data_IF_978148079427
#
_entry.id   IF_978148079427
#
_cell.length_a   1.000
_cell.length_b   1.000
_cell.length_c   1.000
_cell.angle_alpha   90.00
_cell.angle_beta   90.00
_cell.angle_gamma   90.00
#
_symmetry.space_group_name_H-M   'P 1'
#
loop_
_entity.id
_entity.type
_entity.pdbx_description
1 polymer ?
#
# COMPACT_ATOMS: atom_id res chain seq x y z
N UNK A 1 -3.86 -61.64 -24.54
CA UNK A 1 -4.34 -61.35 -23.31
C UNK A 1 -3.17 -60.43 -22.88
N UNK A 2 -2.82 -59.03 -23.22
CA UNK A 2 -1.95 -58.22 -22.05
C UNK A 2 -2.30 -57.93 -21.26
N UNK A 3 -2.05 -58.10 -19.60
CA UNK A 3 -2.50 -58.05 -18.60
C UNK A 3 -2.94 -56.19 -18.69
N UNK A 4 -4.40 -55.72 -18.15
CA UNK A 4 -4.57 -54.73 -18.06
C UNK A 4 -4.36 -53.86 -17.05
N UNK A 5 -3.76 -55.11 -15.99
CA UNK A 5 -3.64 -54.02 -14.20
C UNK A 5 -2.68 -53.36 -14.46
N UNK A 6 -1.62 -53.50 -14.79
CA UNK A 6 0.19 -53.52 -15.33
C UNK A 6 -0.18 -51.80 -15.65
N UNK A 7 -1.20 -51.73 -16.79
CA UNK A 7 -1.34 -50.61 -17.59
C UNK A 7 -1.77 -49.32 -16.37
N UNK A 8 -2.95 -49.56 -15.86
CA UNK A 8 -3.46 -49.12 -14.80
C UNK A 8 -2.26 -48.49 -13.59
N UNK A 9 -1.68 -49.22 -12.80
CA UNK A 9 -0.63 -48.88 -12.14
C UNK A 9 0.89 -47.75 -12.85
N UNK A 10 0.84 -48.09 -13.75
CA UNK A 10 1.44 -47.08 -14.82
C UNK A 10 0.92 -45.99 -14.85
N UNK A 11 -0.25 -46.24 -15.05
CA UNK A 11 -0.85 -44.54 -15.23
C UNK A 11 -1.02 -44.04 -14.35
N UNK A 12 -1.74 -44.23 -13.37
CA UNK A 12 -1.40 -43.94 -11.82
C UNK A 12 -0.58 -43.36 -11.37
N UNK A 13 0.68 -43.88 -11.26
CA UNK A 13 1.85 -43.33 -10.92
C UNK A 13 2.42 -42.30 -12.02
N UNK A 14 2.12 -42.18 -12.82
CA UNK A 14 2.69 -41.20 -13.64
C UNK A 14 1.21 -39.88 -13.59
N UNK A 15 0.35 -40.43 -12.73
CA UNK A 15 -0.59 -39.08 -12.55
C UNK A 15 -0.24 -38.37 -11.27
N UNK A 16 0.10 -39.22 -10.64
CA UNK A 16 0.71 -38.74 -9.24
C UNK A 16 2.06 -38.29 -9.22
N UNK A 17 2.99 -38.30 -9.94
CA UNK A 17 4.33 -37.63 -10.76
C UNK A 17 3.56 -36.28 -11.20
N UNK A 18 2.88 -36.03 -12.25
CA UNK A 18 2.65 -35.21 -12.81
C UNK A 18 1.92 -33.88 -12.03
N UNK A 19 0.82 -34.84 -11.07
CA UNK A 19 0.43 -33.85 -9.87
C UNK A 19 1.84 -33.05 -8.27
N UNK A 20 2.13 -33.96 -8.07
CA UNK A 20 3.71 -33.55 -7.18
C UNK A 20 4.50 -32.57 -8.67
N UNK A 21 4.56 -33.24 -9.50
CA UNK A 21 5.78 -32.12 -10.08
C UNK A 21 4.91 -30.53 -9.88
N UNK A 22 3.40 -30.31 -10.16
CA UNK A 22 2.67 -29.52 -10.29
C UNK A 22 2.96 -28.76 -8.59
N UNK A 23 2.99 -28.98 -7.69
CA UNK A 23 2.59 -28.63 -5.81
C UNK A 23 4.41 -28.28 -6.44
N UNK A 24 5.25 -28.33 -6.62
CA UNK A 24 6.78 -27.93 -6.37
C UNK A 24 7.16 -27.10 -7.27
N UNK A 25 5.89 -26.34 -8.78
CA UNK A 25 6.35 -25.26 -9.26
C UNK A 25 5.57 -24.33 -8.59
N UNK A 26 4.46 -23.87 -7.31
CA UNK A 26 3.92 -23.26 -7.14
C UNK A 26 4.61 -22.46 -5.79
N UNK A 27 5.47 -23.31 -5.07
CA UNK A 27 6.24 -22.46 -4.02
C UNK A 27 7.34 -21.36 -4.43
N UNK A 28 7.53 -21.02 -5.82
CA UNK A 28 9.02 -20.20 -6.27
C UNK A 28 8.13 -18.90 -6.32
N UNK A 29 7.24 -18.42 -6.17
CA UNK A 29 6.94 -17.20 -5.51
C UNK A 29 7.81 -16.61 -4.50
N UNK A 30 8.68 -16.01 -4.57
CA UNK A 30 9.61 -15.71 -3.63
C UNK A 30 9.05 -14.53 -3.83
N UNK A 31 8.50 -13.67 -2.60
CA UNK A 31 8.36 -12.24 -2.39
C UNK A 31 9.71 -11.40 -1.96
N UNK A 32 9.87 -10.70 -2.98
CA UNK A 32 11.38 -9.93 -2.78
C UNK A 32 10.68 -9.38 -1.37
N UNK A 33 11.13 -9.70 -0.43
CA UNK A 33 11.30 -8.85 0.67
C UNK A 33 11.72 -7.50 0.64
N UNK A 34 11.80 -6.27 0.67
CA UNK A 34 12.18 -5.03 0.49
C UNK A 34 12.32 -4.95 2.09
N UNK A 35 13.58 -4.78 2.75
CA UNK A 35 14.47 -4.33 3.63
C UNK A 35 14.10 -3.04 3.90
N UNK A 36 13.89 -2.35 5.40
CA UNK A 36 13.89 -1.02 5.44
C UNK A 36 14.90 -0.71 6.03
N UNK A 37 16.00 -0.03 6.21
CA UNK A 37 16.85 0.71 6.77
C UNK A 37 16.29 1.56 7.95
N UNK A 38 16.16 1.88 8.87
CA UNK A 38 16.31 3.34 10.24
C UNK A 38 17.58 4.17 9.19
N UNK A 39 17.25 4.85 9.49
CA UNK A 39 18.33 5.98 9.57
C UNK A 39 18.52 6.29 7.89
N UNK A 40 17.63 5.61 6.44
CA UNK A 40 18.35 5.63 5.62
C UNK A 40 17.36 5.67 4.76
N UNK A 41 15.58 4.73 4.81
CA UNK A 41 14.91 5.00 4.34
C UNK A 41 13.77 5.24 5.26
N UNK A 42 13.42 5.49 6.35
CA UNK A 42 13.07 6.47 7.62
C UNK A 42 13.70 6.46 8.35
N UNK A 43 12.82 7.28 9.55
CA UNK A 43 13.54 8.26 10.66
C UNK A 43 11.98 7.91 11.75
N UNK A 44 12.67 7.02 13.10
CA UNK A 44 11.78 7.21 13.69
C UNK A 44 11.54 8.55 15.04
N UNK A 45 10.52 9.39 15.16
CA UNK A 45 9.85 10.32 15.79
C UNK A 45 9.81 10.23 16.93
N UNK A 46 10.44 10.52 18.32
CA UNK A 46 10.37 10.65 19.16
C UNK A 46 10.60 12.01 19.99
N UNK A 47 9.34 11.80 21.17
CA UNK A 47 8.17 10.89 21.49
C UNK A 47 7.16 11.07 20.15
N UNK A 48 6.52 9.58 19.92
CA UNK A 48 5.33 9.37 19.44
C UNK A 48 4.46 10.99 19.67
N UNK A 49 3.87 11.01 18.11
CA UNK A 49 2.64 12.00 18.05
C UNK A 49 1.31 11.56 18.44
N UNK A 50 0.83 12.26 18.75
CA UNK A 50 -0.77 11.65 18.94
C UNK A 50 -1.26 11.30 17.77
N UNK A 51 -2.40 10.92 17.37
CA UNK A 51 -3.04 10.29 15.85
C UNK A 51 -3.89 10.74 16.24
N UNK A 52 -4.90 10.77 14.88
CA UNK A 52 -5.81 11.43 14.23
C UNK A 52 -7.36 10.50 14.63
N UNK A 53 -7.08 9.23 14.49
CA UNK A 53 -7.42 7.96 13.66
C UNK A 53 -7.67 7.27 15.37
N UNK A 54 -8.63 6.62 15.16
CA UNK A 54 -9.36 5.52 15.90
C UNK A 54 -8.06 4.72 16.61
N UNK A 55 -8.31 4.45 17.80
CA UNK A 55 -7.51 3.19 18.66
C UNK A 55 -7.25 1.67 17.25
N UNK A 56 -6.15 1.31 17.34
CA UNK A 56 -6.36 -0.04 16.34
C UNK A 56 -6.28 0.39 14.82
N UNK A 57 -6.17 1.29 14.37
CA UNK A 57 -5.92 1.93 12.98
C UNK A 57 -4.39 2.50 12.99
N UNK A 58 -3.65 2.51 11.62
CA UNK A 58 -2.41 3.05 11.37
C UNK A 58 -2.81 4.20 10.30
N UNK A 59 -2.45 5.27 11.15
CA UNK A 59 -2.26 6.42 10.65
C UNK A 59 -0.81 7.10 9.08
N UNK A 60 -0.90 7.13 8.09
CA UNK A 60 -0.71 7.42 7.27
C UNK A 60 -0.85 8.94 6.84
N UNK A 61 -0.10 10.03 7.39
CA UNK A 61 -0.40 11.26 7.43
C UNK A 61 0.78 12.02 6.43
N UNK A 62 0.35 12.67 5.26
CA UNK A 62 0.82 13.16 3.85
C UNK A 62 0.76 14.88 4.67
N UNK A 63 2.19 15.50 4.56
CA UNK A 63 2.76 17.11 4.80
C UNK A 63 2.15 17.39 3.30
N UNK A 64 1.80 18.37 2.62
CA UNK A 64 1.64 18.92 1.31
C UNK A 64 1.42 20.35 1.45
N UNK A 65 1.49 20.94 0.33
CA UNK A 65 1.12 22.55 0.07
C UNK A 65 0.72 22.58 -1.44
N UNK A 66 -0.51 22.99 -2.00
CA UNK A 66 -1.20 23.04 -2.92
C UNK A 66 0.04 23.66 -4.29
N UNK A 67 1.03 24.58 -4.01
CA UNK A 67 2.34 25.23 -4.91
C UNK A 67 3.22 23.85 -5.17
N UNK A 68 3.44 22.86 -4.16
CA UNK A 68 4.37 21.55 -4.36
C UNK A 68 4.80 20.57 -5.82
N UNK A 69 5.63 21.20 -6.88
CA UNK A 69 5.59 20.23 -7.53
C UNK A 69 5.80 18.97 -7.38
N UNK A 70 6.96 18.42 -6.31
CA UNK A 70 7.06 17.13 -6.12
C UNK A 70 5.57 16.39 -5.59
N UNK A 71 5.07 16.83 -4.52
CA UNK A 71 3.52 16.78 -4.09
C UNK A 71 2.93 16.39 -5.04
N UNK A 72 2.62 17.15 -6.38
CA UNK A 72 1.88 17.14 -7.45
C UNK A 72 2.36 15.82 -8.52
N UNK A 73 3.68 15.84 -9.03
CA UNK A 73 3.99 14.30 -9.12
C UNK A 73 3.55 13.28 -8.32
N UNK A 74 3.73 13.41 -6.95
CA UNK A 74 3.59 12.15 -5.91
C UNK A 74 2.18 12.02 -6.07
N UNK A 75 1.38 12.57 -6.53
CA UNK A 75 -0.39 12.50 -6.48
C UNK A 75 -0.89 11.05 -6.82
N UNK A 76 -0.14 10.67 -8.13
CA UNK A 76 -0.49 9.74 -9.24
C UNK A 76 -0.10 8.40 -8.01
N UNK A 77 1.05 8.36 -7.78
CA UNK A 77 1.22 7.29 -6.85
C UNK A 77 0.65 6.91 -5.38
N UNK A 78 0.42 7.76 -5.23
CA UNK A 78 -0.26 8.06 -3.86
C UNK A 78 -1.69 7.78 -4.23
N UNK A 79 -2.51 8.27 -5.29
CA UNK A 79 -4.14 7.90 -5.63
C UNK A 79 -4.07 6.13 -5.72
N UNK A 80 -3.13 5.86 -6.42
CA UNK A 80 -3.15 4.27 -6.75
C UNK A 80 -2.79 3.31 -5.69
N UNK A 81 -2.02 4.09 -4.52
CA UNK A 81 -2.08 3.35 -3.31
C UNK A 81 -3.20 3.53 -2.27
N UNK A 82 -4.00 4.50 -2.12
CA UNK A 82 -4.58 4.83 -1.36
C UNK A 82 -6.17 4.21 -1.89
N UNK A 83 -6.01 3.14 -3.16
CA UNK A 83 -6.99 2.19 -3.17
C UNK A 83 -6.16 1.07 -3.03
N UNK A 84 -5.23 0.91 -2.59
CA UNK A 84 -5.14 -1.03 -2.37
C UNK A 84 -4.70 -1.15 -0.99
N UNK A 85 -4.47 0.04 -0.50
CA UNK A 85 -3.62 0.27 1.00
C UNK A 85 -4.98 -0.77 2.29
N UNK A 86 -4.35 -0.99 2.78
CA UNK A 86 -5.44 -2.30 3.90
C UNK A 86 -6.46 -1.33 4.54
N UNK A 87 -7.75 -2.14 4.76
CA UNK A 87 -8.49 -1.30 5.39
C UNK A 87 -8.39 -0.42 7.03
N UNK A 88 -7.87 -1.03 7.70
CA UNK A 88 -7.22 -0.42 8.97
C UNK A 88 -6.20 0.70 8.90
N UNK A 89 -5.54 1.02 7.36
CA UNK A 89 -5.06 1.88 7.28
C UNK A 89 -5.75 3.25 6.53
N UNK A 90 -5.46 4.51 7.58
CA UNK A 90 -6.16 5.52 7.30
C UNK A 90 -5.65 6.54 6.98
N UNK A 91 -5.72 7.19 5.86
CA UNK A 91 -4.62 8.20 4.99
C UNK A 91 -5.20 9.53 5.73
N UNK A 92 -4.20 10.67 6.10
CA UNK A 92 -5.04 11.68 6.46
C UNK A 92 -3.92 13.02 5.66
N UNK A 93 -4.91 13.42 5.11
CA UNK A 93 -3.81 14.63 4.25
C UNK A 93 -3.89 15.88 5.47
N UNK A 94 -2.34 16.68 5.03
CA UNK A 94 -2.65 17.64 6.09
C UNK A 94 -1.59 18.86 5.34
N UNK A 95 -1.79 19.86 5.24
CA UNK A 95 -1.30 20.86 4.73
C UNK A 95 0.06 21.51 5.64
N UNK A 96 1.14 21.37 4.70
CA UNK A 96 2.23 21.90 5.87
C UNK A 96 2.79 23.35 5.25
N UNK A 97 2.19 24.18 6.34
CA UNK A 97 2.67 25.90 6.13
C UNK A 97 3.91 26.42 6.77
N UNK A 98 4.93 26.06 6.01
CA UNK A 98 6.68 26.30 6.45
C UNK A 98 6.47 28.14 6.06
N UNK A 99 5.63 28.62 5.36
CA UNK A 99 5.69 30.07 4.83
C UNK A 99 4.07 30.90 4.85
N UNK A 100 4.03 31.80 5.72
CA UNK A 100 2.92 32.74 5.54
C UNK A 100 2.27 32.96 4.63
N UNK A 101 3.00 32.72 3.11
CA UNK A 101 2.30 32.58 1.92
C UNK A 101 1.37 31.67 1.89
N UNK A 102 1.99 30.54 2.35
CA UNK A 102 1.01 29.29 2.06
C UNK A 102 -0.13 29.24 2.80
N UNK A 103 -0.35 29.93 4.05
CA UNK A 103 -1.79 29.85 4.23
C UNK A 103 -2.77 29.97 4.14
N UNK A 104 -3.31 30.68 2.54
CA UNK A 104 -4.47 30.87 2.06
C UNK A 104 -4.72 29.05 1.47
N UNK A 105 -3.87 28.51 1.28
CA UNK A 105 -3.92 27.02 0.56
C UNK A 105 -4.57 26.36 1.90
N UNK A 106 -3.70 26.00 2.93
CA UNK A 106 -4.02 25.57 3.78
C UNK A 106 -5.41 25.74 4.75
N UNK A 107 -6.18 26.81 4.48
CA UNK A 107 -7.40 27.16 4.79
C UNK A 107 -8.62 26.82 3.57
N UNK A 108 -7.73 26.76 2.31
CA UNK A 108 -9.02 26.10 1.47
C UNK A 108 -9.41 24.87 1.63
N UNK A 109 -7.98 24.18 1.73
CA UNK A 109 -8.00 22.45 1.93
C UNK A 109 -8.83 21.89 3.37
N UNK A 110 -8.92 22.94 4.25
CA UNK A 110 -9.92 22.57 5.41
C UNK A 110 -11.61 23.85 5.31
N UNK A 111 -11.59 24.15 4.50
CA UNK A 111 -12.78 25.04 4.29
C UNK A 111 -13.33 23.71 3.28
N UNK A 112 -12.54 23.14 2.11
CA UNK A 112 -13.20 21.81 1.61
C UNK A 112 -13.88 21.01 2.15
N UNK A 113 -12.51 20.58 3.29
CA UNK A 113 -13.15 19.63 4.21
C UNK A 113 -14.28 19.67 4.68
N UNK A 114 -14.22 20.78 5.88
CA UNK A 114 -15.57 21.07 6.11
C UNK A 114 -16.68 20.57 5.53
N UNK A 115 -16.44 20.95 4.13
CA UNK A 115 -17.78 20.68 2.62
C UNK A 115 -17.94 19.67 2.22
N UNK A 116 -17.16 18.55 2.66
CA UNK A 116 -17.19 17.37 2.02
C UNK A 116 -16.58 16.86 0.98
N UNK A 117 -15.99 18.51 0.25
CA UNK A 117 -15.59 18.47 -1.33
C UNK A 117 -14.48 18.34 -1.34
N UNK A 118 -13.16 18.08 -0.48
CA UNK A 118 -11.43 18.20 -0.13
C UNK A 118 -11.07 16.76 -0.77
N UNK A 119 -11.46 15.50 -0.62
CA UNK A 119 -11.05 14.86 -1.84
C UNK A 119 -11.46 14.69 -3.42
N UNK A 120 -12.27 15.44 -3.31
CA UNK A 120 -12.63 16.13 -4.94
C UNK A 120 -11.96 16.76 -5.58
N UNK A 121 -11.17 17.88 -4.59
CA UNK A 121 -10.57 19.60 -4.90
C UNK A 121 -9.10 19.04 -4.91
N UNK A 122 -8.55 18.09 -3.98
CA UNK A 122 -7.42 17.62 -3.92
C UNK A 122 -6.74 16.38 -4.29
N UNK A 123 -6.68 16.45 -5.75
CA UNK A 123 -6.36 15.54 -6.82
C UNK A 123 -5.59 16.44 -7.72
#
# INVERSE_FOLDING_TARGET
MVNNKNASHISIFRLLIMLAVAVWTTSLAGELEVEFDEGYHYHRILPALPLQVDTGHVEVLELFWYGCPHCYDFEEYLTKWKREKADHVKFVPMPAVMNRNWVPQARAYFALREMGEAERMHS
#
